data_IF_110894226329
#
_entry.id   IF_110894226329
#
_cell.length_a   1.000
_cell.length_b   1.000
_cell.length_c   1.000
_cell.angle_alpha   90.00
_cell.angle_beta   90.00
_cell.angle_gamma   90.00
#
_symmetry.space_group_name_H-M   'P 1'
#
loop_
_entity.id
_entity.type
_entity.pdbx_description
1 polymer ?
#
# COMPACT_ATOMS: atom_id res chain seq x y z
N UNK A 1 39.12 10.14 -10.72
CA UNK A 1 38.26 10.41 -9.51
C UNK A 1 37.08 9.13 -9.96
N UNK A 2 37.01 7.72 -9.15
CA UNK A 2 36.15 6.63 -9.10
C UNK A 2 34.51 7.26 -8.50
N UNK A 3 33.87 7.31 -9.85
CA UNK A 3 32.90 7.03 -9.35
C UNK A 3 32.54 6.32 -9.09
N UNK A 4 31.88 6.19 -7.51
CA UNK A 4 31.14 4.75 -6.91
C UNK A 4 30.00 4.99 -7.37
N UNK A 5 29.91 4.10 -8.67
CA UNK A 5 28.47 3.74 -9.25
C UNK A 5 28.08 2.51 -8.14
N UNK A 6 26.58 3.00 -7.35
CA UNK A 6 26.25 2.22 -6.86
C UNK A 6 25.36 1.29 -6.70
N UNK A 7 25.77 0.01 -7.75
CA UNK A 7 25.35 -1.47 -8.28
C UNK A 7 26.13 -2.09 -9.29
N UNK A 8 26.65 -3.08 -8.01
CA UNK A 8 27.28 -4.09 -8.09
C UNK A 8 26.64 -5.09 -6.80
N UNK A 9 26.02 -5.95 -6.53
CA UNK A 9 25.65 -6.51 -6.15
C UNK A 9 26.77 -8.17 -6.49
N UNK A 10 27.51 -8.40 -5.45
CA UNK A 10 28.00 -9.68 -5.53
C UNK A 10 26.60 -10.99 -5.07
N UNK A 11 26.96 -12.06 -6.14
CA UNK A 11 25.51 -13.12 -6.07
C UNK A 11 24.76 -13.50 -6.86
N UNK A 12 23.87 -14.61 -7.14
CA UNK A 12 22.81 -14.59 -8.38
C UNK A 12 21.78 -13.59 -8.20
N UNK A 13 21.74 -13.54 -8.79
CA UNK A 13 20.50 -12.31 -9.16
C UNK A 13 19.89 -13.06 -10.52
N UNK A 14 18.12 -12.93 -9.96
CA UNK A 14 17.64 -13.40 -10.93
C UNK A 14 16.49 -12.79 -12.18
N UNK A 15 16.13 -12.72 -12.96
CA UNK A 15 14.97 -12.10 -13.74
C UNK A 15 13.84 -11.85 -12.59
N UNK A 16 13.38 -10.91 -12.84
CA UNK A 16 12.12 -10.17 -11.76
C UNK A 16 12.34 -9.78 -10.43
N UNK A 17 13.24 -8.76 -10.89
CA UNK A 17 13.51 -7.87 -9.90
C UNK A 17 12.21 -6.77 -9.70
N UNK A 18 11.83 -6.33 -8.46
CA UNK A 18 11.02 -5.13 -8.08
C UNK A 18 11.89 -3.71 -8.03
N UNK A 19 11.51 -2.85 -8.04
CA UNK A 19 12.32 -1.39 -7.63
C UNK A 19 11.04 -1.37 -6.28
N UNK A 20 11.90 -0.55 -5.34
CA UNK A 20 11.22 -0.18 -4.24
C UNK A 20 11.65 0.97 -3.59
N UNK A 21 10.62 1.99 -3.06
CA UNK A 21 11.10 3.14 -2.82
C UNK A 21 11.37 2.97 -1.60
N UNK A 22 12.73 3.92 -0.68
CA UNK A 22 13.12 3.63 0.47
C UNK A 22 12.20 4.04 1.55
N UNK A 23 11.39 5.35 1.03
CA UNK A 23 10.11 6.23 1.58
C UNK A 23 9.22 5.56 2.24
N UNK A 24 8.62 3.96 1.41
CA UNK A 24 7.71 3.31 2.02
C UNK A 24 7.70 2.81 2.90
N UNK A 25 9.18 2.42 3.49
CA UNK A 25 9.67 2.10 5.02
C UNK A 25 10.08 3.01 5.46
N UNK A 26 11.12 3.96 5.78
CA UNK A 26 11.47 5.22 6.41
C UNK A 26 10.33 6.13 6.99
N UNK A 27 8.88 6.43 5.97
CA UNK A 27 7.90 7.29 6.31
C UNK A 27 6.86 6.88 6.19
N UNK A 28 6.37 5.91 5.45
CA UNK A 28 5.00 5.58 5.39
C UNK A 28 4.62 3.81 6.68
N UNK A 29 5.56 2.87 6.71
CA UNK A 29 5.37 2.08 7.31
C UNK A 29 5.67 1.93 9.27
N UNK A 30 6.14 3.07 9.38
CA UNK A 30 5.60 3.42 10.93
C UNK A 30 4.31 3.89 11.19
N UNK A 31 3.61 4.39 9.80
CA UNK A 31 2.30 4.23 10.20
C UNK A 31 1.39 3.24 9.90
N UNK A 32 1.33 2.97 8.66
CA UNK A 32 0.61 2.06 8.30
C UNK A 32 0.92 0.86 8.73
N UNK A 33 1.75 0.35 9.09
CA UNK A 33 2.33 -1.03 9.69
C UNK A 33 2.43 -2.30 8.39
N UNK A 34 2.99 -3.57 9.07
CA UNK A 34 3.32 -4.62 7.84
C UNK A 34 2.75 -4.96 6.99
N UNK A 35 1.07 -5.47 7.52
CA UNK A 35 -0.07 -6.20 6.45
C UNK A 35 -0.35 -5.04 5.21
N UNK A 36 -0.39 -3.48 5.38
CA UNK A 36 -0.54 -2.88 4.86
C UNK A 36 0.84 -2.04 3.76
N UNK A 37 2.11 -2.69 4.30
CA UNK A 37 2.67 -2.41 3.37
C UNK A 37 2.65 -3.42 2.33
N UNK A 38 3.03 -4.80 2.70
CA UNK A 38 3.14 -5.57 2.11
C UNK A 38 1.96 -5.67 1.15
N UNK A 39 1.08 -5.73 1.37
CA UNK A 39 0.09 -5.39 0.32
C UNK A 39 -0.24 -4.68 -0.66
N UNK A 40 0.70 -3.12 -0.51
CA UNK A 40 0.84 -2.25 -1.00
C UNK A 40 1.87 -2.63 -2.34
N UNK A 41 2.86 -3.13 -1.71
CA UNK A 41 4.53 -3.80 -2.27
C UNK A 41 3.59 -4.74 -3.24
N UNK A 42 2.58 -5.64 -2.98
CA UNK A 42 2.30 -6.41 -4.26
C UNK A 42 1.01 -5.48 -4.98
N UNK A 43 0.23 -4.96 -5.29
CA UNK A 43 -0.30 -4.24 -5.89
C UNK A 43 0.63 -2.97 -6.83
N UNK A 44 1.36 -2.69 -6.28
CA UNK A 44 2.76 -1.73 -6.60
C UNK A 44 3.41 -2.98 -7.67
N UNK A 45 3.40 -4.26 -7.25
CA UNK A 45 4.39 -5.10 -8.15
C UNK A 45 3.46 -5.46 -9.26
N UNK A 46 1.83 -5.43 -9.26
CA UNK A 46 0.71 -5.59 -10.28
C UNK A 46 0.65 -4.50 -11.14
N UNK A 47 0.44 -3.28 -10.79
CA UNK A 47 0.38 -2.42 -11.77
C UNK A 47 1.99 -2.08 -12.24
N UNK A 48 3.30 -2.37 -12.03
CA UNK A 48 4.52 -2.47 -12.30
C UNK A 48 4.74 -3.60 -13.86
N UNK A 49 4.05 -4.56 -13.48
CA UNK A 49 4.03 -5.51 -14.75
C UNK A 49 2.89 -5.94 -15.57
N UNK A 50 2.43 -4.85 -15.49
CA UNK A 50 0.97 -5.38 -16.48
C UNK A 50 0.76 -3.66 -17.42
N UNK A 51 1.81 -4.25 -18.54
CA UNK A 51 2.12 -3.22 -20.12
C UNK A 51 0.87 -3.46 -20.85
N UNK A 52 0.27 -2.39 -21.37
CA UNK A 52 -1.04 -3.31 -22.73
C UNK A 52 -1.80 -3.53 -22.58
N UNK A 53 -2.79 -3.52 -21.26
CA UNK A 53 -4.19 -3.92 -20.81
C UNK A 53 -4.62 -2.51 -20.63
N UNK A 54 -6.36 -2.96 -20.66
CA UNK A 54 -7.33 -1.63 -20.73
C UNK A 54 -7.00 -0.91 -19.45
N UNK A 55 -6.55 -1.76 -18.68
CA UNK A 55 -6.80 -1.11 -16.99
C UNK A 55 -5.04 -0.89 -16.84
N UNK A 56 -4.19 -0.40 -17.25
CA UNK A 56 -2.79 -0.41 -17.33
C UNK A 56 -2.43 0.91 -16.20
N UNK A 57 -1.52 0.79 -15.07
CA UNK A 57 -1.70 1.61 -14.30
C UNK A 57 -2.65 1.07 -13.43
N UNK A 58 -3.25 0.56 -13.20
CA UNK A 58 -4.40 -0.16 -11.78
C UNK A 58 -4.12 -1.74 -12.20
N UNK A 59 -4.09 -1.91 -10.32
CA UNK A 59 -3.92 -3.24 -10.10
C UNK A 59 -5.09 -3.69 -9.55
N UNK A 60 -5.20 -5.32 -10.42
CA UNK A 60 -6.61 -5.87 -9.99
C UNK A 60 -6.47 -7.76 -10.13
N UNK A 61 -6.38 -8.39 -8.76
CA UNK A 61 -6.29 -9.28 -8.85
C UNK A 61 -7.85 -9.87 -7.66
N UNK A 62 -8.69 -10.31 -8.02
CA UNK A 62 -10.00 -10.30 -7.16
C UNK A 62 -9.70 -10.52 -5.21
N UNK A 63 -10.33 -10.17 -4.94
CA UNK A 63 -10.30 -10.18 -3.32
C UNK A 63 -9.80 -11.22 -2.70
N UNK A 64 -10.51 -12.56 -3.73
CA UNK A 64 -10.35 -13.80 -2.62
C UNK A 64 -8.55 -14.23 -2.85
N UNK A 65 -8.19 -13.88 -4.02
CA UNK A 65 -6.64 -14.38 -4.34
C UNK A 65 -5.57 -13.58 -3.31
N UNK A 66 -5.98 -12.60 -2.92
CA UNK A 66 -5.28 -11.43 -2.13
C UNK A 66 -5.01 -12.29 -0.93
N UNK A 67 -6.80 -12.34 -0.42
CA UNK A 67 -7.13 -13.36 0.94
C UNK A 67 -6.15 -14.10 0.93
N UNK A 68 -6.29 -15.02 0.48
CA UNK A 68 -5.74 -16.34 0.41
C UNK A 68 -3.95 -16.59 0.34
N UNK A 69 -3.66 -15.37 -0.33
CA UNK A 69 -1.97 -14.94 -0.38
C UNK A 69 -1.44 -14.60 0.57
N UNK A 70 -2.11 -13.73 1.09
CA UNK A 70 -1.82 -12.58 2.30
C UNK A 70 -1.65 -13.38 3.54
N UNK A 71 -3.14 -14.63 3.61
CA UNK A 71 -3.37 -15.27 5.07
C UNK A 71 -4.61 -14.19 5.77
N UNK A 72 -4.97 -13.23 5.18
CA UNK A 72 -5.76 -12.26 5.88
C UNK A 72 -7.22 -12.57 5.75
N UNK A 73 -8.11 -12.33 6.58
CA UNK A 73 -9.76 -12.40 6.63
C UNK A 73 -10.32 -11.22 5.37
N UNK A 74 -11.29 -11.85 5.35
CA UNK A 74 -12.21 -11.03 4.69
C UNK A 74 -12.40 -9.98 4.93
N UNK A 75 -12.64 -9.92 5.89
CA UNK A 75 -13.20 -8.48 7.12
C UNK A 75 -11.85 -7.67 6.82
N UNK A 76 -10.21 -7.90 7.18
CA UNK A 76 -9.40 -7.00 7.79
C UNK A 76 -9.10 -6.59 6.17
N UNK A 77 -9.13 -6.91 5.03
CA UNK A 77 -8.78 -6.69 3.39
C UNK A 77 -9.99 -4.91 3.93
N UNK A 78 -10.86 -5.05 3.76
CA UNK A 78 -11.67 -3.28 3.79
C UNK A 78 -10.51 -2.55 5.08
N UNK A 79 -10.30 -2.66 5.72
CA UNK A 79 -9.33 -2.38 6.79
C UNK A 79 -8.30 -1.79 5.93
N UNK A 80 -7.32 -2.64 5.49
CA UNK A 80 -6.28 -2.47 4.69
C UNK A 80 -6.29 -1.29 3.68
N UNK A 81 -7.06 -1.54 2.72
CA UNK A 81 -7.99 -0.71 1.96
C UNK A 81 -8.12 0.59 2.09
N UNK A 82 -8.81 0.99 3.02
CA UNK A 82 -8.72 2.20 4.08
C UNK A 82 -7.45 2.77 4.50
N UNK A 83 -6.83 2.06 4.75
CA UNK A 83 -5.37 2.39 5.66
C UNK A 83 -4.62 2.87 4.04
N UNK A 84 -4.26 2.16 3.18
CA UNK A 84 -4.01 2.75 2.26
C UNK A 84 -4.36 3.70 1.38
N UNK A 85 -5.68 3.62 1.35
CA UNK A 85 -6.53 5.29 0.97
C UNK A 85 -5.87 6.82 1.70
N UNK A 86 -5.96 6.17 2.76
CA UNK A 86 -6.24 7.39 4.15
C UNK A 86 -4.67 7.90 3.79
N UNK A 87 -3.67 6.68 3.68
CA UNK A 87 -2.28 7.27 3.69
C UNK A 87 -1.83 7.67 2.19
N UNK A 88 -3.20 7.73 1.06
CA UNK A 88 -2.60 8.37 -0.21
C UNK A 88 -1.39 7.05 -1.01
N UNK A 89 -1.41 6.05 -0.67
CA UNK A 89 -0.58 5.03 -1.76
C UNK A 89 -1.82 4.53 -2.75
N UNK A 90 -3.45 4.72 -2.54
CA UNK A 90 -3.99 4.12 -3.24
C UNK A 90 -4.83 5.03 -3.43
N UNK A 91 -5.80 4.91 -4.80
CA UNK A 91 -7.07 5.34 -4.65
C UNK A 91 -7.96 4.00 -5.09
N UNK A 92 -9.43 4.13 -4.53
CA UNK A 92 -10.12 3.17 -4.75
C UNK A 92 -11.12 3.96 -5.66
N UNK A 93 -11.47 3.10 -7.13
CA UNK A 93 -12.54 3.22 -7.77
C UNK A 93 -12.96 1.66 -7.52
N UNK A 94 -14.60 2.02 -7.58
CA UNK A 94 -15.77 1.00 -7.42
C UNK A 94 -16.96 1.34 -8.64
N UNK A 95 -17.10 -0.16 -9.43
CA UNK A 95 -17.64 0.16 -10.54
C UNK A 95 -18.64 -0.71 -10.70
N UNK A 96 -19.98 -0.92 -10.71
CA UNK A 96 -20.86 -1.57 -10.45
C UNK A 96 -20.85 -2.79 -12.04
N UNK A 97 -20.83 -4.24 -11.92
CA UNK A 97 -21.05 -4.73 -12.92
C UNK A 97 -22.30 -5.66 -12.98
N UNK A 98 -23.16 -5.38 -12.82
CA UNK A 98 -24.37 -5.91 -12.54
C UNK A 98 -25.00 -7.28 -11.85
N UNK A 99 -23.98 -7.49 -11.18
CA UNK A 99 -24.55 -8.65 -10.43
C UNK A 99 -24.40 -8.69 -8.89
N UNK A 100 -24.25 -7.69 -8.86
CA UNK A 100 -24.67 -7.26 -6.86
C UNK A 100 -22.94 -6.89 -6.17
N UNK A 101 -22.40 -7.05 -6.95
CA UNK A 101 -20.27 -6.62 -5.76
C UNK A 101 -20.41 -5.71 -7.03
N UNK A 102 -19.51 -4.38 -6.71
CA UNK A 102 -18.69 -3.75 -7.53
C UNK A 102 -17.70 -4.49 -7.82
N UNK A 103 -17.05 -4.38 -9.01
CA UNK A 103 -15.72 -4.50 -9.14
C UNK A 103 -14.65 -2.90 -8.78
N UNK A 104 -13.54 -3.48 -7.97
CA UNK A 104 -13.05 -2.75 -7.27
C UNK A 104 -11.58 -2.48 -7.78
N UNK A 105 -10.95 -1.61 -8.30
CA UNK A 105 -9.98 -1.42 -8.69
C UNK A 105 -8.95 0.00 -8.09
N UNK A 106 -7.31 -0.85 -7.78
CA UNK A 106 -6.67 0.31 -7.40
C UNK A 106 -5.84 1.13 -7.71
N UNK A 107 -6.00 1.95 -7.72
CA UNK A 107 -4.75 3.12 -8.68
C UNK A 107 -3.62 3.48 -7.75
N UNK A 108 -3.02 2.87 -8.34
CA UNK A 108 -1.79 2.37 -7.33
C UNK A 108 -0.67 4.24 -7.70
N UNK A 109 -0.30 4.73 -6.64
CA UNK A 109 0.08 5.87 -6.52
C UNK A 109 1.74 5.68 -6.11
N UNK A 110 2.72 5.84 -6.43
CA UNK A 110 4.46 5.95 -5.96
C UNK A 110 4.79 6.81 -4.78
N UNK A 111 5.50 6.16 -3.31
CA UNK A 111 5.31 6.82 -2.38
C UNK A 111 5.53 8.48 -2.52
N UNK A 112 5.36 9.29 -1.77
CA UNK A 112 5.95 11.15 -1.82
C UNK A 112 7.05 10.95 -2.00
N UNK A 113 8.21 11.20 -2.26
CA UNK A 113 9.53 12.32 -1.63
C UNK A 113 9.35 12.54 -0.22
N UNK A 114 10.67 12.48 0.35
CA UNK A 114 10.48 13.18 1.96
C UNK A 114 9.99 14.50 2.06
N UNK A 115 10.38 15.29 1.21
CA UNK A 115 10.23 16.64 1.50
C UNK A 115 8.50 17.08 0.85
N UNK A 116 7.87 16.06 0.11
CA UNK A 116 6.13 16.09 0.04
C UNK A 116 5.74 15.56 1.10
N UNK A 117 6.46 14.53 1.74
CA UNK A 117 5.47 13.61 2.19
C UNK A 117 5.77 14.57 3.75
N UNK A 118 6.99 15.25 3.93
CA UNK A 118 6.55 16.39 5.17
C UNK A 118 5.36 17.29 5.04
N UNK A 119 5.15 17.73 4.08
CA UNK A 119 3.71 18.67 3.70
C UNK A 119 2.74 18.15 4.01
N UNK A 120 2.52 16.91 3.44
CA UNK A 120 1.35 16.16 3.91
C UNK A 120 1.09 15.13 4.76
N UNK A 121 2.15 15.66 5.90
CA UNK A 121 1.94 14.05 6.66
C UNK A 121 0.79 14.40 7.94
N UNK A 122 0.70 15.56 8.18
CA UNK A 122 -0.49 15.99 9.03
C UNK A 122 -1.91 15.65 8.57
N UNK A 123 -2.11 15.83 7.06
CA UNK A 123 -3.25 15.37 6.51
C UNK A 123 -3.76 13.84 6.70
N UNK A 124 -2.76 13.43 6.40
CA UNK A 124 -2.69 11.99 6.29
C UNK A 124 -2.39 11.34 7.46
N UNK A 125 -2.09 12.06 8.70
CA UNK A 125 -2.19 11.39 9.89
C UNK A 125 -3.83 11.88 10.31
N UNK A 126 -4.28 12.63 10.11
CA UNK A 126 -6.13 13.18 10.34
C UNK A 126 -6.81 12.06 9.42
N UNK A 127 -6.02 11.96 8.25
CA UNK A 127 -7.28 10.61 7.27
C UNK A 127 -7.00 9.05 8.01
N UNK A 128 -6.00 9.16 8.68
CA UNK A 128 -5.41 7.39 9.23
C UNK A 128 -5.98 7.49 10.96
N UNK A 129 -6.69 8.88 11.30
CA UNK A 129 -7.54 8.56 12.79
C UNK A 129 -8.61 8.70 12.93
N UNK A 130 -8.98 8.91 11.28
CA UNK A 130 -10.72 8.76 11.19
C UNK A 130 -10.88 7.20 10.70
N UNK A 131 -9.68 6.74 10.08
CA UNK A 131 -10.07 5.32 9.63
C UNK A 131 -10.01 4.37 11.08
N UNK A 132 -8.82 4.94 11.82
CA UNK A 132 -8.78 4.48 12.76
C UNK A 132 -10.04 4.37 14.09
N UNK A 133 -10.94 5.15 14.09
CA UNK A 133 -11.64 5.69 14.87
C UNK A 133 -13.08 4.95 14.19
N UNK A 134 -12.74 4.67 13.05
CA UNK A 134 -14.29 4.01 12.34
C UNK A 134 -13.72 1.89 12.36
N UNK A 135 -13.01 1.87 13.18
CA UNK A 135 -12.63 0.28 13.13
C UNK A 135 -12.06 -0.14 14.26
N UNK A 136 -12.23 0.89 15.38
CA UNK A 136 -11.64 1.11 16.65
C UNK A 136 -10.66 -0.24 17.31
N UNK A 137 -10.72 -1.04 17.59
CA UNK A 137 -10.04 -2.06 18.04
C UNK A 137 -9.72 -3.24 17.28
N UNK A 138 -10.33 -3.24 15.97
CA UNK A 138 -10.03 -4.09 15.17
C UNK A 138 -8.48 -3.63 13.85
N UNK A 139 -8.27 -2.41 14.27
CA UNK A 139 -7.65 -1.15 13.70
C UNK A 139 -5.95 -1.78 14.59
N UNK A 140 -6.11 -1.82 15.48
CA UNK A 140 -4.65 -1.20 16.32
C UNK A 140 -3.70 -2.63 16.21
N UNK A 141 -3.77 -3.66 15.72
CA UNK A 141 -2.84 -4.49 15.45
C UNK A 141 -2.29 -4.69 14.04
N UNK A 142 -2.90 -3.66 13.08
CA UNK A 142 -2.77 -3.60 11.64
C UNK A 142 -1.98 -2.43 11.31
N UNK A 143 -2.44 -1.27 12.31
CA UNK A 143 -1.07 -0.09 11.93
C UNK A 143 0.30 -0.14 12.57
N UNK A 144 1.07 0.86 12.28
CA UNK A 144 2.42 0.73 12.66
C UNK A 144 2.75 1.11 13.72
N UNK A 145 3.28 0.05 14.18
CA UNK A 145 3.95 0.26 16.13
C UNK A 145 4.83 1.80 16.36
N UNK A 146 5.28 2.47 15.74
CA UNK A 146 5.85 3.43 16.33
C UNK A 146 5.30 4.57 16.16
N UNK A 147 4.55 4.98 15.10
CA UNK A 147 3.35 6.26 15.15
C UNK A 147 1.75 5.83 14.61
N UNK A 148 1.75 4.60 14.00
CA UNK A 148 0.50 4.29 14.08
C UNK A 148 -0.37 4.03 14.95
N UNK A 149 0.14 3.19 16.40
CA UNK A 149 -0.59 2.73 17.94
C UNK A 149 -0.48 4.57 18.13
N UNK A 150 0.16 5.41 18.28
CA UNK A 150 0.14 6.84 18.92
C UNK A 150 -1.34 7.74 18.27
N UNK A 151 -2.01 6.46 17.09
CA UNK A 151 -3.32 7.42 16.46
C UNK A 151 -4.97 7.04 17.54
N UNK A 152 -4.22 6.01 17.99
CA UNK A 152 -5.56 5.38 18.98
C UNK A 152 -5.34 5.26 20.41
N UNK A 153 -3.98 5.88 20.76
CA UNK A 153 -3.55 6.71 22.45
C UNK A 153 -4.52 7.92 22.26
#
# INVERSE_FOLDING_TARGET
>A
MTQSNAYIRTGQTRAGFSLVFHELFDLYHPYIGDKATLYYLYLLRHRNNEQGNANEGKAWNGRTSTVEKFQLSFSTLPILDDILEASGLVTIERKPVGRGKDKIYYVVHDPLDRHQFRQREEEMTGKLRKVAMKYDKAIGKLLGKEKGAKLIA
#
